data_IF_534442217634
#
_entry.id   IF_534442217634
#
_cell.length_a   1.000
_cell.length_b   1.000
_cell.length_c   1.000
_cell.angle_alpha   90.00
_cell.angle_beta   90.00
_cell.angle_gamma   90.00
#
_symmetry.space_group_name_H-M   'P 1'
#
loop_
_entity.id
_entity.type
_entity.pdbx_description
1 polymer ?
#
# COMPACT_ATOMS: atom_id res chain seq x y z
N UNK A 1 26.24 9.41 -13.63
CA UNK A 1 25.25 8.36 -12.31
C UNK A 1 24.40 7.90 -13.33
N UNK A 2 24.13 6.92 -13.21
CA UNK A 2 22.41 6.38 -14.10
C UNK A 2 21.42 7.19 -13.99
N UNK A 3 20.23 7.56 -14.69
CA UNK A 3 19.49 7.72 -14.37
C UNK A 3 18.22 6.72 -13.91
N UNK A 4 17.23 7.44 -12.67
CA UNK A 4 16.65 6.93 -12.03
C UNK A 4 15.77 6.06 -12.85
N UNK A 5 15.26 4.61 -12.51
CA UNK A 5 13.95 4.02 -13.84
C UNK A 5 13.08 4.87 -13.10
N UNK A 6 12.29 4.72 -14.23
CA UNK A 6 10.51 6.00 -13.80
C UNK A 6 9.99 4.66 -13.06
N UNK A 7 10.12 3.15 -12.96
CA UNK A 7 9.48 2.58 -11.82
C UNK A 7 9.51 2.86 -10.97
N UNK A 8 11.16 2.25 -10.51
CA UNK A 8 11.78 2.36 -9.33
C UNK A 8 11.70 3.98 -8.53
N UNK A 9 11.71 5.26 -9.20
CA UNK A 9 11.18 5.90 -8.31
C UNK A 9 9.67 6.03 -7.97
N UNK A 10 9.03 5.04 -9.11
CA UNK A 10 7.45 5.25 -8.32
C UNK A 10 7.48 4.21 -7.09
N UNK A 11 8.01 3.30 -7.23
CA UNK A 11 8.05 2.13 -5.46
C UNK A 11 8.56 2.88 -4.96
N UNK A 12 9.71 4.15 -4.95
CA UNK A 12 9.90 4.74 -3.92
C UNK A 12 8.78 5.80 -3.19
N UNK A 13 7.84 6.19 -4.21
CA UNK A 13 6.94 6.98 -3.33
C UNK A 13 5.87 6.83 -3.70
N UNK A 14 5.92 5.59 -3.65
CA UNK A 14 4.21 4.34 -3.26
C UNK A 14 4.04 5.03 -2.01
N UNK A 15 4.68 4.93 -0.60
CA UNK A 15 4.11 5.55 0.17
C UNK A 15 3.23 6.38 0.55
N UNK A 16 4.53 7.61 0.45
CA UNK A 16 4.50 9.04 0.49
C UNK A 16 2.65 9.23 -0.56
N UNK A 17 2.90 8.68 -1.90
CA UNK A 17 1.49 8.79 -2.64
C UNK A 17 0.37 8.40 -2.27
N UNK A 18 0.61 7.23 -1.79
CA UNK A 18 -0.89 6.77 -1.01
C UNK A 18 -1.11 7.50 0.13
N UNK A 19 -0.29 8.17 1.02
CA UNK A 19 -0.16 9.00 2.16
C UNK A 19 -1.02 9.78 1.68
N UNK A 20 -0.49 10.57 0.54
CA UNK A 20 -1.09 11.85 0.12
C UNK A 20 0.33 12.98 0.67
N UNK A 21 1.56 12.54 0.97
CA UNK A 21 2.28 13.52 1.14
C UNK A 21 3.18 13.77 0.16
N UNK A 22 2.80 14.03 -1.13
CA UNK A 22 3.85 14.21 -2.18
C UNK A 22 3.23 15.81 -2.57
N UNK A 23 4.42 15.91 -3.13
CA UNK A 23 4.14 17.85 -3.69
C UNK A 23 3.33 17.39 -4.55
N UNK A 24 2.64 18.51 -5.23
CA UNK A 24 1.79 18.35 -6.36
C UNK A 24 2.67 18.11 -7.79
N UNK A 25 3.98 18.81 -7.79
CA UNK A 25 4.68 18.26 -8.93
C UNK A 25 5.39 17.00 -9.52
N UNK A 26 5.36 16.45 -7.78
CA UNK A 26 5.82 14.81 -7.58
C UNK A 26 4.42 14.06 -7.55
N UNK A 27 3.42 14.65 -7.65
CA UNK A 27 2.03 13.61 -7.93
C UNK A 27 1.52 13.38 -8.74
N UNK A 28 1.81 14.67 -9.83
CA UNK A 28 1.87 14.53 -11.28
C UNK A 28 2.20 13.51 -11.88
N UNK A 29 3.57 13.40 -11.74
CA UNK A 29 5.05 12.52 -12.18
C UNK A 29 4.48 11.62 -11.94
N UNK A 30 4.32 11.64 -10.69
CA UNK A 30 4.00 9.79 -10.51
C UNK A 30 2.63 9.34 -11.39
N UNK A 31 1.35 10.17 -11.25
CA UNK A 31 0.11 10.02 -12.19
C UNK A 31 0.28 9.85 -13.80
N UNK A 32 1.65 10.57 -13.86
CA UNK A 32 2.18 10.42 -15.68
C UNK A 32 2.74 9.19 -15.71
N UNK A 33 3.54 8.38 -15.14
CA UNK A 33 4.08 7.53 -15.07
C UNK A 33 3.21 6.19 -15.23
N UNK A 34 2.15 6.40 -14.38
CA UNK A 34 1.05 5.40 -13.66
C UNK A 34 -0.21 4.96 -15.24
N UNK A 35 -0.33 6.87 -15.51
CA UNK A 35 -0.84 6.35 -17.16
C UNK A 35 -0.48 5.68 -17.98
N UNK A 36 0.90 5.36 -18.28
CA UNK A 36 1.50 4.77 -19.11
C UNK A 36 2.18 3.10 -18.62
N UNK A 37 2.20 3.16 -17.15
CA UNK A 37 2.75 1.63 -16.81
C UNK A 37 1.82 0.89 -16.27
N UNK A 38 1.56 -0.18 -16.88
CA UNK A 38 0.70 -0.69 -15.96
C UNK A 38 1.23 -1.73 -15.28
N UNK A 39 2.12 -1.67 -14.89
CA UNK A 39 2.70 -2.76 -13.90
C UNK A 39 2.67 -1.79 -12.70
N UNK A 40 3.51 -0.68 -12.70
CA UNK A 40 3.13 0.05 -11.56
C UNK A 40 1.71 0.63 -11.44
N UNK A 41 0.97 0.77 -12.15
CA UNK A 41 -0.13 1.28 -11.59
C UNK A 41 -1.13 0.07 -11.48
N UNK A 42 -0.95 -1.56 -11.42
CA UNK A 42 -1.44 -2.57 -10.89
C UNK A 42 -0.52 -2.68 -9.36
N UNK A 43 0.69 -2.41 -9.22
CA UNK A 43 1.58 -2.34 -7.89
C UNK A 43 0.49 -1.28 -6.84
N UNK A 44 0.43 -0.33 -7.31
CA UNK A 44 -0.48 1.09 -6.57
C UNK A 44 -1.63 0.37 -6.20
N UNK A 45 -2.17 -0.20 -7.02
CA UNK A 45 -3.92 -0.28 -7.40
C UNK A 45 -4.01 -1.71 -6.21
N UNK A 46 -2.61 -2.67 -5.73
CA UNK A 46 -2.74 -3.64 -5.10
C UNK A 46 -2.58 -3.59 -3.50
N UNK A 47 -1.30 -2.47 -3.60
CA UNK A 47 -1.33 -1.57 -2.24
C UNK A 47 -2.49 -0.90 -1.22
N UNK A 48 -3.38 -0.41 -2.38
CA UNK A 48 -4.21 0.58 -1.81
C UNK A 48 -5.35 -0.36 -1.33
N UNK A 49 -5.46 -1.28 -1.75
CA UNK A 49 -6.29 -2.66 -1.94
C UNK A 49 -5.75 -2.87 0.09
N UNK A 50 -4.79 -3.20 -0.34
CA UNK A 50 -4.57 -3.95 1.32
C UNK A 50 -4.30 -3.00 2.29
N UNK A 51 -3.96 -1.70 1.97
CA UNK A 51 -4.30 -0.25 3.38
C UNK A 51 -5.69 -0.79 3.41
N UNK A 52 -6.58 -0.56 2.66
CA UNK A 52 -8.15 -0.87 2.61
C UNK A 52 -8.31 -1.70 3.94
N UNK A 53 -7.94 -2.97 3.18
CA UNK A 53 -8.10 -4.07 3.85
C UNK A 53 -7.68 -4.29 5.37
N UNK A 54 -6.51 -3.54 5.97
CA UNK A 54 -5.91 -3.42 6.87
C UNK A 54 -6.59 -2.84 8.13
N UNK A 55 -7.50 -1.32 7.13
CA UNK A 55 -8.02 -0.20 8.27
C UNK A 55 -9.43 -1.39 8.06
N UNK A 56 -10.01 -1.89 6.87
CA UNK A 56 -11.45 -2.09 7.66
C UNK A 56 -11.38 -3.35 8.85
N UNK A 57 -10.26 -4.28 8.77
CA UNK A 57 -9.84 -5.35 9.57
C UNK A 57 -9.90 -4.65 10.93
N UNK A 58 -9.16 -3.19 11.30
CA UNK A 58 -9.18 -2.74 12.49
C UNK A 58 -10.39 -2.07 12.81
N UNK A 59 -10.80 -1.71 12.19
CA UNK A 59 -12.61 -1.08 12.32
C UNK A 59 -13.66 -2.01 13.12
N UNK A 60 -13.29 -3.31 12.02
CA UNK A 60 -14.23 -4.03 12.45
C UNK A 60 -13.91 -5.03 13.53
N UNK A 61 -15.45 -5.64 14.56
CA UNK A 61 -14.54 -6.25 15.83
C UNK A 61 -14.84 -7.75 15.34
N UNK A 62 -13.91 -8.39 15.88
CA UNK A 62 -13.41 -9.62 15.65
C UNK A 62 -14.32 -10.57 16.14
N UNK A 63 -14.50 -12.01 15.52
CA UNK A 63 -15.25 -12.29 16.19
C UNK A 63 -14.71 -12.99 17.10
N UNK A 64 -15.56 -13.10 18.39
CA UNK A 64 -15.24 -14.02 19.78
C UNK A 64 -14.78 -15.47 19.37
N UNK A 65 -14.99 -16.31 18.55
CA UNK A 65 -14.38 -17.35 18.37
C UNK A 65 -13.34 -17.22 17.78
N UNK A 66 -12.75 -16.30 16.53
CA UNK A 66 -11.60 -16.25 16.17
C UNK A 66 -10.64 -15.69 16.81
N UNK A 67 -11.07 -14.66 17.86
CA UNK A 67 -10.48 -13.65 18.71
C UNK A 67 -9.82 -14.93 19.81
N UNK A 68 -10.62 -16.01 20.52
CA UNK A 68 -10.12 -16.93 21.06
C UNK A 68 -8.61 -17.81 20.12
N UNK A 69 -8.88 -18.18 19.43
CA UNK A 69 -8.00 -19.17 18.32
C UNK A 69 -6.41 -18.53 18.36
N UNK A 70 -6.55 -17.04 18.43
CA UNK A 70 -5.87 -16.74 18.33
C UNK A 70 -4.46 -16.56 19.31
N UNK A 71 -5.86 -16.14 20.30
CA UNK A 71 -5.52 -15.85 21.99
C UNK A 71 -4.57 -16.88 22.37
N UNK A 72 -5.25 -18.29 21.84
CA UNK A 72 -4.71 -19.92 22.06
C UNK A 72 -3.53 -20.21 21.39
N UNK A 73 -3.20 -19.84 20.39
CA UNK A 73 -1.94 -19.69 18.89
C UNK A 73 -1.11 -19.15 19.79
N UNK A 74 -1.33 -18.08 20.51
CA UNK A 74 0.02 -17.03 21.21
C UNK A 74 0.67 -17.46 22.44
N UNK A 75 -0.60 -17.80 23.11
CA UNK A 75 0.03 -19.24 24.39
C UNK A 75 1.00 -20.59 23.83
N UNK A 76 0.69 -21.14 23.12
CA UNK A 76 1.53 -22.06 21.97
C UNK A 76 3.09 -21.42 21.83
N UNK A 77 3.24 -20.12 21.58
CA UNK A 77 4.31 -19.80 21.19
C UNK A 77 5.36 -19.34 22.47
#
# INVERSE_FOLDING_TARGET
>A
MTAVDPCDWCEEVLQPYLDRELTEAEREEAESHLAGCSYCRKRYHFEEGLRRYVRQAVVEPMEPALKRRLSELRLEL
#
